data_IF_475514749261
#
_entry.id   IF_475514749261
#
_cell.length_a   1.000
_cell.length_b   1.000
_cell.length_c   1.000
_cell.angle_alpha   90.00
_cell.angle_beta   90.00
_cell.angle_gamma   90.00
#
_symmetry.space_group_name_H-M   'P 1'
#
loop_
_entity.id
_entity.type
_entity.pdbx_description
1 polymer ?
#
# COMPACT_ATOMS: atom_id res chain seq x y z
N UNK A 1 -4.85 26.62 0.81
CA UNK A 1 -5.29 26.24 -0.59
C UNK A 1 -4.39 24.92 -0.93
N UNK A 2 -5.18 23.96 -0.58
CA UNK A 2 -5.07 23.16 -1.68
C UNK A 2 -6.40 21.89 -1.32
N UNK A 3 -6.92 22.03 -0.10
CA UNK A 3 -7.90 21.02 0.30
C UNK A 3 -9.23 20.84 -0.27
N UNK A 4 -9.70 21.30 -1.59
CA UNK A 4 -10.78 21.10 -1.93
C UNK A 4 -11.54 21.32 -3.64
N UNK A 5 -10.32 20.47 -4.37
CA UNK A 5 -10.80 20.33 -5.85
C UNK A 5 -11.13 18.78 -6.57
N UNK A 6 -11.29 17.84 -5.59
CA UNK A 6 -11.37 16.46 -5.92
C UNK A 6 -13.02 16.07 -5.16
N UNK A 7 -13.77 16.90 -4.43
CA UNK A 7 -14.80 16.27 -3.58
C UNK A 7 -15.93 16.17 -4.28
N UNK A 8 -16.54 17.03 -5.65
CA UNK A 8 -17.22 17.38 -6.38
C UNK A 8 -17.59 15.99 -7.36
N UNK A 9 -17.49 15.11 -7.35
CA UNK A 9 -17.97 13.82 -8.83
C UNK A 9 -18.30 12.65 -7.58
N UNK A 10 -18.57 12.52 -6.54
CA UNK A 10 -19.30 11.29 -5.94
C UNK A 10 -18.71 9.99 -5.90
N UNK A 11 -17.64 10.18 -6.12
CA UNK A 11 -16.74 9.33 -5.57
C UNK A 11 -16.20 8.79 -4.88
N UNK A 12 -16.76 8.48 -3.72
CA UNK A 12 -15.89 7.82 -2.23
C UNK A 12 -14.51 7.61 -2.42
N UNK A 13 -13.87 9.21 -1.99
CA UNK A 13 -12.13 8.79 -1.78
C UNK A 13 -11.97 7.82 -1.17
N UNK A 14 -12.22 6.27 -1.36
CA UNK A 14 -12.00 5.29 -0.57
C UNK A 14 -10.41 5.62 0.67
N UNK A 15 -9.52 6.90 1.13
CA UNK A 15 -8.61 7.46 1.81
C UNK A 15 -9.39 7.09 3.21
N UNK A 16 -8.78 6.59 3.71
CA UNK A 16 -8.87 6.35 5.26
C UNK A 16 -7.80 6.68 6.06
N UNK A 17 -7.98 7.31 7.23
CA UNK A 17 -7.19 7.33 8.35
C UNK A 17 -7.43 6.24 8.97
N UNK A 18 -7.00 5.99 9.78
CA UNK A 18 -6.66 5.01 10.96
C UNK A 18 -6.64 5.15 12.15
N UNK A 19 -6.61 5.43 13.46
CA UNK A 19 -6.25 5.62 14.72
C UNK A 19 -4.84 5.41 14.89
N UNK A 20 -3.93 5.02 14.03
CA UNK A 20 -2.35 4.52 14.40
C UNK A 20 -2.03 5.71 13.27
N UNK A 21 -2.99 6.48 12.77
CA UNK A 21 -2.25 7.57 11.66
C UNK A 21 -1.97 6.61 10.06
N UNK A 22 -2.10 5.56 10.27
CA UNK A 22 -2.25 4.74 8.81
C UNK A 22 -3.00 5.09 7.46
N UNK A 23 -2.80 5.90 6.71
CA UNK A 23 -3.40 6.02 5.42
C UNK A 23 -3.66 4.63 4.79
N UNK A 24 -4.63 4.21 4.35
CA UNK A 24 -5.24 3.09 3.25
C UNK A 24 -6.43 4.50 2.05
N UNK A 25 -6.18 3.10 1.22
CA UNK A 25 -6.61 3.16 0.16
C UNK A 25 -7.29 2.13 -0.52
N UNK A 26 -8.72 1.89 -0.61
CA UNK A 26 -9.28 0.68 -0.65
C UNK A 26 -9.47 -0.37 0.33
N UNK A 27 -8.88 -0.19 1.87
CA UNK A 27 -8.64 -0.86 2.49
C UNK A 27 -7.05 -1.06 2.92
N UNK A 28 -6.03 -0.81 1.67
CA UNK A 28 -5.03 -1.53 1.57
C UNK A 28 -4.34 -0.46 2.22
N UNK A 29 -2.75 -0.38 2.64
CA UNK A 29 -2.02 0.73 3.35
C UNK A 29 -1.39 1.63 2.41
N UNK A 30 -1.51 3.14 2.14
CA UNK A 30 -0.66 3.69 1.10
C UNK A 30 0.70 3.73 1.63
N UNK A 31 1.63 3.30 0.93
CA UNK A 31 3.00 3.55 0.39
C UNK A 31 3.69 4.40 -0.03
N UNK A 32 4.44 5.54 0.87
CA UNK A 32 4.93 6.64 0.32
C UNK A 32 5.58 6.08 -0.96
N UNK A 33 6.04 6.71 -1.85
CA UNK A 33 7.12 6.89 -2.99
C UNK A 33 8.04 7.01 -2.55
N UNK A 34 8.92 6.22 -1.39
CA UNK A 34 10.00 6.34 -1.04
C UNK A 34 10.81 5.09 -1.39
N UNK A 35 11.70 5.10 -2.38
CA UNK A 35 12.22 3.56 -2.86
C UNK A 35 12.81 2.84 -1.67
N UNK A 36 13.19 3.06 -0.68
CA UNK A 36 14.01 2.41 0.35
C UNK A 36 12.99 1.72 1.10
N UNK A 37 11.39 2.30 1.44
CA UNK A 37 10.44 1.89 2.56
C UNK A 37 9.87 0.44 1.35
N UNK A 38 9.78 0.62 -0.05
CA UNK A 38 9.26 -0.10 -0.85
C UNK A 38 10.09 -1.62 -1.10
N UNK A 39 11.40 -1.03 -0.75
CA UNK A 39 12.76 -2.30 -0.88
C UNK A 39 12.66 -3.04 0.62
N UNK A 40 12.72 -2.31 1.35
CA UNK A 40 12.39 -2.53 3.16
C UNK A 40 10.70 -3.89 3.27
N UNK A 41 9.94 -3.79 2.45
CA UNK A 41 8.77 -4.13 2.56
C UNK A 41 8.73 -5.58 1.80
N UNK A 42 9.52 -5.05 0.81
CA UNK A 42 10.27 -6.50 -0.32
C UNK A 42 11.16 -7.38 0.38
N UNK A 43 11.99 -6.73 0.99
CA UNK A 43 12.40 -7.52 1.55
C UNK A 43 12.43 -8.54 2.67
N UNK A 44 11.44 -7.63 3.58
CA UNK A 44 10.58 -8.62 4.26
C UNK A 44 9.82 -9.75 3.93
N UNK A 45 8.98 -9.20 3.21
CA UNK A 45 8.11 -10.28 2.06
C UNK A 45 9.24 -11.47 1.65
N UNK A 46 10.41 -11.09 1.79
CA UNK A 46 10.90 -12.20 0.99
C UNK A 46 11.62 -13.11 2.13
N UNK A 47 12.01 -12.77 3.40
CA UNK A 47 12.72 -13.30 4.24
C UNK A 47 11.74 -14.10 5.10
N UNK A 48 10.52 -13.51 5.14
CA UNK A 48 9.56 -14.09 6.20
C UNK A 48 9.54 -15.62 6.06
N UNK A 49 9.58 -15.78 7.51
CA UNK A 49 9.41 -17.75 7.65
C UNK A 49 8.26 -18.40 6.76
N UNK A 50 7.62 -17.64 6.95
CA UNK A 50 6.17 -17.78 6.26
C UNK A 50 5.90 -18.44 4.77
N UNK A 51 6.95 -18.11 4.01
CA UNK A 51 7.03 -17.41 2.39
C UNK A 51 7.55 -19.22 2.20
N UNK A 52 6.55 -20.00 1.84
CA UNK A 52 7.55 -21.29 1.32
C UNK A 52 7.69 -21.02 -0.37
N UNK A 53 8.87 -20.29 -0.47
CA UNK A 53 9.05 -20.20 -1.34
C UNK A 53 8.30 -19.64 -3.10
N UNK A 54 7.78 -18.66 -2.66
CA UNK A 54 6.87 -18.63 -3.28
C UNK A 54 7.63 -17.64 -4.84
N UNK A 55 7.69 -17.65 -5.71
CA UNK A 55 8.68 -17.01 -6.76
C UNK A 55 8.35 -15.72 -6.92
N UNK A 56 9.07 -14.79 -7.13
CA UNK A 56 9.22 -13.23 -6.64
C UNK A 56 7.77 -12.53 -6.85
N UNK A 57 6.97 -13.17 -8.22
CA UNK A 57 6.31 -12.63 -9.07
C UNK A 57 4.33 -12.69 -7.83
N UNK A 58 4.54 -14.14 -7.33
CA UNK A 58 3.30 -14.27 -6.52
C UNK A 58 3.33 -13.67 -5.06
N UNK A 59 4.93 -13.61 -4.81
CA UNK A 59 4.75 -13.13 -3.56
C UNK A 59 4.69 -10.99 -3.80
N UNK A 60 5.13 -10.26 -4.53
CA UNK A 60 4.69 -9.34 -5.39
C UNK A 60 3.32 -8.99 -5.30
N UNK A 61 2.51 -9.83 -5.75
CA UNK A 61 0.69 -10.22 -6.10
C UNK A 61 0.17 -10.43 -4.65
N UNK A 62 0.56 -11.01 -3.36
CA UNK A 62 0.17 -10.99 -2.50
C UNK A 62 0.64 -9.74 -1.61
N UNK A 63 1.45 -8.88 -1.86
CA UNK A 63 1.84 -7.52 -0.95
C UNK A 63 0.91 -6.86 -1.20
N UNK A 64 0.56 -6.92 -3.18
CA UNK A 64 -0.48 -6.06 -3.31
C UNK A 64 -1.57 -6.22 -2.93
N UNK A 65 -2.43 -7.29 -2.44
CA UNK A 65 -3.16 -6.79 -2.02
C UNK A 65 -3.31 -6.60 -0.43
N UNK A 66 -2.42 -6.43 0.10
CA UNK A 66 -2.55 -5.55 1.22
C UNK A 66 -1.90 -3.81 1.03
N UNK A 67 -0.76 -3.84 0.46
CA UNK A 67 -0.30 -2.38 0.25
C UNK A 67 -0.83 -1.68 -0.99
N UNK A 68 -0.80 -0.07 -1.55
CA UNK A 68 -1.07 0.15 -2.21
C UNK A 68 0.08 1.22 -2.74
N UNK A 69 0.43 1.74 -3.31
CA UNK A 69 1.81 3.03 -3.80
C UNK A 69 1.31 3.25 -5.58
N UNK A 70 1.73 4.96 -5.61
CA UNK A 70 1.56 4.98 -7.06
C UNK A 70 2.59 4.01 -8.03
N UNK A 71 2.25 3.79 -8.91
CA UNK A 71 3.13 2.84 -9.98
C UNK A 71 3.47 4.16 -10.52
#
# INVERSE_FOLDING_TARGET
>A
MEKLVLINEGKETNIKVDENGVMRFHGRVCVPNVPELKKMIMDEGHRSRLTIHPGVTKMYQDLKKLFWWPG
#
